data_IF_958380800404
#
_entry.id   IF_958380800404
#
_cell.length_a   1.000
_cell.length_b   1.000
_cell.length_c   1.000
_cell.angle_alpha   90.00
_cell.angle_beta   90.00
_cell.angle_gamma   90.00
#
_symmetry.space_group_name_H-M   'P 1'
#
loop_
_entity.id
_entity.type
_entity.pdbx_description
1 polymer ?
#
# COMPACT_ATOMS: atom_id res chain seq x y z
N UNK A 1 11.15 20.39 27.77
CA UNK A 1 10.29 19.93 26.34
C UNK A 1 11.69 19.74 25.72
N UNK A 2 11.51 18.61 25.16
CA UNK A 2 12.61 17.24 25.00
C UNK A 2 12.81 17.94 23.06
N UNK A 3 13.04 17.99 22.51
CA UNK A 3 13.58 18.23 21.29
C UNK A 3 13.63 16.52 20.72
N UNK A 4 13.16 16.02 20.17
CA UNK A 4 13.05 14.68 19.33
C UNK A 4 13.39 14.66 17.62
N UNK A 5 14.16 15.51 17.30
CA UNK A 5 15.33 15.63 16.07
C UNK A 5 15.81 13.89 15.55
N UNK A 6 15.05 12.99 15.05
CA UNK A 6 15.64 12.13 13.85
C UNK A 6 14.31 12.66 12.60
N UNK A 7 14.93 13.84 12.33
CA UNK A 7 14.77 13.64 10.71
C UNK A 7 14.43 12.38 9.99
N UNK A 8 13.74 11.91 10.09
CA UNK A 8 13.24 10.91 9.11
C UNK A 8 12.97 11.48 8.02
N UNK A 9 13.78 11.59 6.87
CA UNK A 9 13.61 12.02 5.26
C UNK A 9 12.31 11.09 4.84
N UNK A 10 11.20 11.11 5.47
CA UNK A 10 10.02 10.59 5.00
C UNK A 10 8.63 11.68 4.65
N UNK A 11 8.29 11.46 3.36
CA UNK A 11 7.10 12.19 2.86
C UNK A 11 5.89 11.96 3.79
N UNK A 12 5.01 12.87 3.97
CA UNK A 12 3.72 12.44 4.59
C UNK A 12 3.17 13.00 3.59
N UNK A 13 1.79 12.52 3.97
CA UNK A 13 0.51 12.93 2.77
C UNK A 13 -0.80 12.62 3.84
N UNK A 14 -1.97 13.48 2.73
CA UNK A 14 -3.11 13.86 3.06
C UNK A 14 -4.14 13.29 2.32
N UNK A 15 -5.15 12.85 2.85
CA UNK A 15 -6.36 12.56 1.46
C UNK A 15 -7.47 12.78 1.11
N UNK A 16 -7.58 13.93 0.09
CA UNK A 16 -8.25 14.65 -0.46
C UNK A 16 -9.75 13.99 0.02
N UNK A 17 -10.35 14.93 0.38
CA UNK A 17 -11.90 13.99 -0.51
C UNK A 17 -12.76 14.25 -1.41
N UNK A 18 -13.21 12.98 -1.80
CA UNK A 18 -13.90 12.87 -3.29
C UNK A 18 -14.47 14.33 -3.75
N UNK A 19 -15.44 14.68 -2.90
CA UNK A 19 -15.55 16.18 -3.44
C UNK A 19 -15.21 17.29 -3.79
N UNK A 20 -14.27 17.67 -2.51
CA UNK A 20 -12.81 18.57 -2.99
C UNK A 20 -12.10 18.38 -4.16
N UNK A 21 -11.92 16.98 -4.08
CA UNK A 21 -11.29 16.57 -5.41
C UNK A 21 -11.79 16.48 -6.70
N UNK A 22 -12.97 16.56 -6.86
CA UNK A 22 -14.21 16.62 -8.31
C UNK A 22 -14.60 18.25 -7.96
N UNK A 23 -13.96 19.42 -7.25
CA UNK A 23 -14.23 20.46 -7.61
C UNK A 23 -12.87 21.11 -7.50
N UNK A 24 -11.72 20.45 -7.77
CA UNK A 24 -10.85 21.34 -7.88
C UNK A 24 -9.97 21.15 -6.25
N UNK A 25 -8.75 20.28 -6.16
CA UNK A 25 -8.04 20.90 -4.67
C UNK A 25 -7.59 22.61 -4.89
N UNK A 26 -7.68 23.19 -3.88
CA UNK A 26 -6.99 24.44 -3.53
C UNK A 26 -5.52 24.33 -4.05
N UNK A 27 -4.76 25.01 -4.67
CA UNK A 27 -3.23 25.46 -4.88
C UNK A 27 -2.65 25.32 -4.04
N UNK A 28 -1.63 24.63 -3.72
CA UNK A 28 -0.89 24.96 -2.24
C UNK A 28 -0.22 26.10 -2.35
N UNK A 29 0.07 26.72 -1.09
CA UNK A 29 0.67 27.98 -1.17
C UNK A 29 1.92 27.76 -1.36
N UNK A 30 2.66 26.83 -0.57
CA UNK A 30 4.43 26.77 -0.31
C UNK A 30 4.18 25.49 -1.54
N UNK A 31 5.64 25.70 -1.68
CA UNK A 31 6.55 24.68 -2.53
C UNK A 31 6.79 23.49 -2.21
N UNK A 32 6.69 23.26 -0.80
CA UNK A 32 6.70 22.17 0.10
C UNK A 32 5.86 20.92 -0.46
N UNK A 33 4.48 21.92 -0.67
CA UNK A 33 3.65 20.85 -0.30
C UNK A 33 2.84 20.83 -2.44
N UNK A 34 2.64 19.28 -2.60
CA UNK A 34 2.22 19.06 -4.13
C UNK A 34 1.04 18.41 -3.96
N UNK A 35 0.17 18.51 -4.71
CA UNK A 35 -0.74 17.38 -5.12
C UNK A 35 -0.59 16.18 -6.11
N UNK A 36 -0.73 15.43 -5.88
CA UNK A 36 -0.54 14.00 -6.35
C UNK A 36 -1.43 13.01 -6.42
N UNK A 37 -1.12 12.86 -7.76
CA UNK A 37 -2.58 11.15 -7.77
C UNK A 37 -1.98 10.33 -7.18
N UNK A 38 -2.69 9.04 -6.01
CA UNK A 38 -2.19 8.07 -5.56
C UNK A 38 -2.97 6.73 -6.43
N UNK A 39 -1.96 6.39 -7.37
CA UNK A 39 -2.65 4.75 -7.82
C UNK A 39 -3.56 4.10 -7.20
N UNK A 40 -4.40 3.62 -6.99
CA UNK A 40 -5.75 3.06 -6.27
C UNK A 40 -4.79 0.89 -6.94
N UNK A 41 -4.97 -0.17 -5.90
CA UNK A 41 -4.22 -1.49 -6.31
C UNK A 41 -4.71 -1.93 -4.73
N UNK A 42 -3.81 -2.94 -5.07
CA UNK A 42 -4.79 -3.83 -4.15
C UNK A 42 -2.99 -3.97 -3.02
N UNK A 43 -3.32 -4.02 -1.54
CA UNK A 43 -2.39 -3.48 -0.48
C UNK A 43 -2.83 -4.84 0.51
N UNK A 44 -1.23 -5.48 1.37
CA UNK A 44 -1.53 -6.13 2.58
C UNK A 44 -1.14 -5.22 3.56
N UNK A 45 -1.98 -5.64 3.96
CA UNK A 45 -2.16 -4.40 5.70
C UNK A 45 -1.65 -5.13 6.83
N UNK A 46 -1.30 -4.77 7.92
CA UNK A 46 -1.10 -5.04 9.31
C UNK A 46 -1.59 -4.03 9.85
N UNK A 47 -2.71 -4.22 11.02
CA UNK A 47 -2.73 -3.41 11.76
C UNK A 47 -2.28 -3.76 13.33
N UNK A 48 -1.69 -2.47 13.59
CA UNK A 48 -0.99 -2.76 15.51
C UNK A 48 -1.25 -1.19 16.26
N UNK A 49 -1.49 -1.79 17.74
CA UNK A 49 -1.81 -0.57 18.08
C UNK A 49 -0.59 0.16 18.85
N UNK A 50 -0.66 1.31 20.08
CA UNK A 50 0.62 2.00 20.23
C UNK A 50 0.99 3.06 19.62
N UNK A 51 2.47 3.52 20.39
CA UNK A 51 2.85 4.97 19.21
C UNK A 51 3.57 4.60 17.99
N UNK A 52 3.15 5.36 17.01
CA UNK A 52 3.94 4.74 15.71
C UNK A 52 5.55 5.82 15.37
N UNK A 53 6.31 4.93 15.82
CA UNK A 53 8.28 4.89 15.69
C UNK A 53 8.27 3.91 14.65
N UNK A 54 9.71 4.42 14.40
CA UNK A 54 10.80 3.48 13.42
C UNK A 54 10.41 2.17 13.88
N UNK A 55 11.05 1.60 15.35
CA UNK A 55 10.86 0.67 15.68
C UNK A 55 9.62 -0.34 15.70
N UNK A 56 8.32 0.31 15.96
CA UNK A 56 7.01 -0.10 15.99
C UNK A 56 6.63 -0.29 14.44
N UNK A 57 6.77 0.42 13.74
CA UNK A 57 6.70 0.45 12.13
C UNK A 57 7.55 -1.15 11.31
N UNK A 58 8.82 -0.87 11.78
CA UNK A 58 9.42 -1.94 11.33
C UNK A 58 8.80 -3.55 11.57
N UNK A 59 8.73 -3.62 13.19
CA UNK A 59 7.99 -4.61 13.40
C UNK A 59 6.77 -4.84 12.54
N UNK A 60 6.33 -4.26 12.54
CA UNK A 60 4.75 -4.87 12.19
C UNK A 60 5.33 -4.88 10.35
N UNK A 61 6.25 -4.08 9.77
CA UNK A 61 6.31 -4.32 8.75
C UNK A 61 6.84 -5.96 8.40
N UNK A 62 7.87 -6.83 9.33
CA UNK A 62 8.66 -7.55 9.27
C UNK A 62 7.15 -8.72 9.23
N UNK A 63 6.62 -8.62 10.14
CA UNK A 63 5.57 -9.45 10.57
C UNK A 63 4.69 -9.90 9.19
N UNK A 64 4.49 -8.26 8.54
CA UNK A 64 3.43 -8.43 7.19
C UNK A 64 4.05 -8.90 6.44
N UNK A 65 5.51 -8.71 6.38
CA UNK A 65 6.28 -9.67 5.01
C UNK A 65 6.19 -11.19 4.92
N UNK A 66 6.22 -11.46 6.45
CA UNK A 66 6.71 -12.94 6.36
C UNK A 66 5.15 -13.34 5.99
N UNK A 67 3.92 -12.83 6.08
CA UNK A 67 2.71 -13.42 6.20
C UNK A 67 2.23 -13.59 4.60
N UNK A 68 2.68 -12.25 4.27
CA UNK A 68 2.54 -12.25 2.42
C UNK A 68 3.88 -13.71 2.01
N UNK A 69 4.68 -13.33 2.40
CA UNK A 69 5.74 -14.83 1.91
C UNK A 69 4.82 -15.96 2.33
N UNK A 70 3.88 -15.91 2.80
CA UNK A 70 3.33 -17.49 3.28
C UNK A 70 2.11 -17.85 2.82
N UNK A 71 1.77 -16.33 1.76
CA UNK A 71 0.66 -16.86 0.96
C UNK A 71 1.21 -16.50 -0.50
N UNK A 72 2.28 -16.78 -1.07
CA UNK A 72 2.53 -16.76 -1.88
C UNK A 72 2.69 -15.13 -2.89
N UNK A 73 2.43 -14.35 -2.26
CA UNK A 73 2.11 -13.11 -2.93
C UNK A 73 3.62 -12.40 -3.34
N UNK A 74 3.21 -11.61 -4.36
CA UNK A 74 4.49 -10.82 -4.93
C UNK A 74 4.45 -9.20 -4.09
N UNK A 75 5.01 -8.73 -3.15
CA UNK A 75 5.08 -7.59 -2.32
C UNK A 75 6.40 -6.67 -3.27
N UNK A 76 6.05 -5.77 -2.85
CA UNK A 76 6.76 -4.27 -3.15
C UNK A 76 7.79 -4.52 -2.25
N UNK A 77 8.84 -3.29 -2.84
CA UNK A 77 9.89 -2.74 -1.74
C UNK A 77 9.93 -2.10 -0.43
N UNK A 78 8.79 -0.85 -0.92
CA UNK A 78 8.29 -0.12 -0.80
C UNK A 78 7.32 0.05 1.00
N UNK A 79 7.36 0.02 1.73
CA UNK A 79 6.21 -0.03 2.49
C UNK A 79 5.85 1.13 3.09
N UNK A 80 4.40 1.41 3.26
CA UNK A 80 3.27 3.24 3.55
C UNK A 80 3.28 2.86 4.65
N UNK A 81 3.17 4.01 5.93
CA UNK A 81 2.31 3.87 6.90
C UNK A 81 0.94 4.60 7.24
N UNK A 82 0.16 4.04 7.99
CA UNK A 82 -0.79 5.19 7.98
C UNK A 82 -1.47 5.14 9.51
N UNK A 83 -1.11 6.43 10.12
CA UNK A 83 -1.94 6.42 11.04
C UNK A 83 -3.64 6.99 11.11
N UNK A 84 -4.18 6.86 12.10
CA UNK A 84 -5.65 7.66 11.84
C UNK A 84 -5.99 8.77 13.13
N UNK A 85 -5.52 8.37 14.33
CA UNK A 85 -6.18 8.45 15.44
C UNK A 85 -5.20 9.81 15.79
N UNK A 86 -5.46 10.88 16.16
CA UNK A 86 -4.65 12.20 16.37
C UNK A 86 -3.51 12.44 17.83
N UNK A 87 -2.91 13.00 17.74
CA UNK A 87 -1.76 12.72 18.98
C UNK A 87 -2.32 12.78 20.40
N UNK A 88 -3.49 13.37 20.64
CA UNK A 88 -3.97 13.04 22.22
C UNK A 88 -4.48 11.57 22.58
N UNK A 89 -4.77 10.69 21.45
CA UNK A 89 -5.47 9.80 21.69
C UNK A 89 -4.69 8.86 22.22
N UNK A 90 -4.28 7.94 23.96
CA UNK A 90 -3.75 7.01 24.07
C UNK A 90 -3.51 6.09 23.32
N UNK A 91 -1.76 5.49 24.06
CA UNK A 91 -1.25 4.93 22.62
C UNK A 91 -1.83 3.59 22.53
N UNK A 92 -2.44 2.71 23.66
CA UNK A 92 -3.00 1.49 23.12
C UNK A 92 -4.44 1.85 22.39
N UNK A 93 -5.02 2.65 22.00
CA UNK A 93 -6.37 3.08 21.48
C UNK A 93 -6.12 3.34 20.45
N UNK A 94 -4.71 3.33 20.03
CA UNK A 94 -4.44 4.15 18.45
C UNK A 94 -4.54 2.87 17.56
N UNK A 95 -5.34 3.37 16.33
CA UNK A 95 -4.76 2.24 14.99
C UNK A 95 -3.86 3.00 14.42
N UNK A 96 -2.98 1.99 14.18
CA UNK A 96 -1.67 2.40 13.04
C UNK A 96 -1.99 1.03 11.81
N UNK A 97 -1.36 1.70 11.13
CA UNK A 97 -1.12 0.47 9.84
C UNK A 97 -0.08 0.58 9.15
N UNK A 98 0.79 -0.50 8.72
CA UNK A 98 1.41 -0.66 7.59
C UNK A 98 0.88 -1.57 6.31
N UNK A 99 1.02 -0.72 5.07
CA UNK A 99 0.70 -1.41 3.78
C UNK A 99 2.17 -1.47 3.03
N UNK A 100 1.48 -2.71 2.34
CA UNK A 100 2.60 -3.46 1.10
C UNK A 100 1.59 -3.15 -0.39
N UNK A 101 1.94 -2.68 -1.15
CA UNK A 101 1.41 -3.38 -2.44
C UNK A 101 1.67 -4.57 -2.54
N UNK A 102 0.58 -5.18 -3.10
CA UNK A 102 0.75 -6.65 -3.83
C UNK A 102 0.66 -6.37 -5.10
N UNK A 103 1.41 -7.48 -5.98
CA UNK A 103 1.02 -7.58 -7.38
C UNK A 103 -0.81 -8.37 -7.60
N UNK A 104 -1.02 -8.01 -8.28
CA UNK A 104 -2.95 -9.38 -9.06
C UNK A 104 -1.63 -10.18 -9.55
N UNK A 105 -1.83 -11.30 -9.51
CA UNK A 105 -2.09 -12.32 -10.28
C UNK A 105 -2.45 -12.78 -10.98
N UNK A 106 -2.32 -11.82 -12.19
CA UNK A 106 -2.59 -11.97 -13.70
C UNK A 106 -1.82 -13.65 -14.06
N UNK A 107 -2.88 -14.67 -13.25
CA UNK A 107 -2.90 -15.85 -13.50
C UNK A 107 -3.39 -16.71 -15.10
N UNK A 108 -2.37 -16.31 -16.21
CA UNK A 108 -2.76 -17.45 -17.24
C UNK A 108 -4.24 -17.09 -17.83
N UNK A 109 -3.93 -15.72 -18.49
CA UNK A 109 -4.74 -15.56 -20.05
C UNK A 109 -3.97 -16.36 -21.39
N UNK A 110 -2.80 -16.51 -21.01
CA UNK A 110 -1.96 -16.31 -22.57
C UNK A 110 -1.48 -18.11 -22.77
N UNK A 111 -1.58 -19.74 -21.91
CA UNK A 111 -1.96 -20.69 -22.17
C UNK A 111 -2.83 -21.13 -22.61
N UNK A 112 -3.89 -20.51 -23.37
CA UNK A 112 -5.36 -21.29 -23.70
C UNK A 112 -5.46 -21.42 -25.63
N UNK A 113 -4.25 -20.84 -25.77
CA UNK A 113 -4.25 -20.89 -27.69
C UNK A 113 -3.21 -22.50 -28.12
N UNK A 114 -2.42 -22.87 -27.39
CA UNK A 114 -1.72 -23.84 -27.95
C UNK A 114 -2.56 -25.53 -27.56
N UNK A 115 -3.67 -25.53 -27.00
CA UNK A 115 -4.20 -26.68 -27.07
C UNK A 115 -5.63 -27.02 -28.22
N UNK A 116 -5.98 -25.59 -29.04
CA UNK A 116 -7.26 -25.85 -29.99
C UNK A 116 -6.45 -26.02 -31.36
N UNK A 117 -4.97 -25.95 -31.65
CA UNK A 117 -4.89 -25.96 -33.03
C UNK A 117 -4.31 -27.84 -33.78
N UNK A 118 -4.24 -28.46 -32.29
CA UNK A 118 -3.95 -29.79 -32.90
C UNK A 118 -5.21 -30.87 -32.78
N UNK A 119 -6.35 -29.88 -32.77
CA UNK A 119 -8.05 -30.91 -32.97
C UNK A 119 -8.38 -30.80 -34.64
N UNK A 120 -7.56 -30.15 -35.25
CA UNK A 120 -8.38 -29.95 -36.28
C UNK A 120 -7.67 -30.63 -37.74
N UNK A 121 -6.83 -32.10 -37.63
CA UNK A 121 -6.37 -32.75 -38.85
C UNK A 121 -6.68 -34.17 -38.43
N UNK A 122 -7.90 -35.12 -39.19
CA UNK A 122 -8.73 -36.11 -39.81
C UNK A 122 -9.68 -36.00 -39.31
N UNK A 123 -10.41 -36.33 -40.63
CA UNK A 123 -11.57 -36.95 -41.23
C UNK A 123 -12.05 -35.60 -42.35
N UNK A 124 -12.61 -36.04 -43.50
CA UNK A 124 -13.09 -37.01 -44.46
C UNK A 124 -12.97 -36.60 -45.41
N UNK A 125 -12.26 -37.59 -46.51
CA UNK A 125 -12.54 -38.01 -48.16
C UNK A 125 -12.30 -37.13 -48.75
#
# INVERSE_FOLDING_TARGET
MEAGEEESAGQMGFVIPKRVASEGPPQPVSKDVEIRERKGGRFAVIRFSGIMNAKTARQAEAKLREWIDKKGLVAEKKAETAGYDPPFTPGPLRRNEVLIRVKSEDVQSEIRIDSVIESGKSQDN
#
